data_IF_012516143353
#
_entry.id   IF_012516143353
#
_cell.length_a   1.000
_cell.length_b   1.000
_cell.length_c   1.000
_cell.angle_alpha   90.00
_cell.angle_beta   90.00
_cell.angle_gamma   90.00
#
_symmetry.space_group_name_H-M   'P 1'
#
loop_
_entity.id
_entity.type
_entity.pdbx_description
1 polymer ?
#
# COMPACT_ATOMS: atom_id res chain seq x y z
N UNK A 1 -24.22 1.08 -5.65
CA UNK A 1 -22.91 1.24 -4.66
C UNK A 1 -21.70 0.74 -5.60
N UNK A 2 -20.94 1.42 -5.93
CA UNK A 2 -19.78 0.99 -6.85
C UNK A 2 -18.90 0.29 -6.15
N UNK A 3 -18.85 -1.09 -5.35
CA UNK A 3 -17.88 -1.34 -4.52
C UNK A 3 -16.50 -0.69 -5.07
N UNK A 4 -15.59 -0.19 -4.81
CA UNK A 4 -14.52 0.51 -4.79
C UNK A 4 -13.23 -0.53 -5.23
N UNK A 5 -13.67 -1.10 -6.29
CA UNK A 5 -12.98 -2.44 -6.81
C UNK A 5 -11.66 -1.77 -7.23
N UNK A 6 -11.19 -2.83 -6.59
CA UNK A 6 -9.23 -2.74 -7.03
C UNK A 6 -9.11 -3.16 -8.81
N UNK A 7 -8.39 -2.43 -8.90
CA UNK A 7 -8.02 -2.74 -10.37
C UNK A 7 -7.53 -4.66 -10.61
N UNK A 8 -8.18 -4.96 -11.66
CA UNK A 8 -7.88 -6.37 -11.70
C UNK A 8 -6.84 -7.27 -11.68
N UNK A 9 -7.05 -8.31 -11.12
CA UNK A 9 -5.74 -8.71 -10.52
C UNK A 9 -4.59 -8.75 -9.31
N UNK A 10 -5.67 -7.71 -8.67
CA UNK A 10 -4.97 -7.16 -7.36
C UNK A 10 -6.10 -7.81 -6.56
N UNK A 11 -5.61 -8.32 -5.29
CA UNK A 11 -6.72 -8.57 -4.04
C UNK A 11 -6.17 -7.82 -3.39
N UNK A 12 -6.82 -7.98 -1.74
CA UNK A 12 -6.20 -7.38 -0.68
C UNK A 12 -6.33 -8.55 0.09
N UNK A 13 -4.69 -8.83 0.65
CA UNK A 13 -3.91 -10.02 1.85
C UNK A 13 -4.78 -9.04 3.33
N UNK A 14 -5.45 -10.31 3.64
CA UNK A 14 -5.51 -9.74 5.32
C UNK A 14 -4.59 -10.56 5.96
N UNK A 15 -3.92 -9.63 6.37
CA UNK A 15 -2.79 -10.39 7.09
C UNK A 15 -2.76 -10.35 8.60
N UNK A 16 -4.20 -10.89 9.45
CA UNK A 16 -4.77 -11.06 10.66
C UNK A 16 -3.57 -12.28 11.65
N UNK A 17 -2.79 -13.17 10.64
CA UNK A 17 -2.12 -14.31 11.75
C UNK A 17 -0.35 -13.43 11.83
N UNK A 18 -0.08 -12.33 10.79
CA UNK A 18 1.09 -12.04 10.90
C UNK A 18 1.03 -10.57 12.00
N UNK A 19 0.14 -9.81 12.32
CA UNK A 19 -0.23 -9.42 13.42
C UNK A 19 -0.53 -9.86 14.75
N UNK A 20 -0.84 -10.84 14.76
CA UNK A 20 -1.43 -11.51 15.96
C UNK A 20 -0.71 -11.27 17.33
N UNK A 21 1.11 -10.69 17.09
CA UNK A 21 1.54 -10.41 18.37
C UNK A 21 2.31 -8.90 18.57
N UNK A 22 1.36 -7.86 18.21
CA UNK A 22 1.29 -6.42 17.84
C UNK A 22 -0.19 -5.58 18.05
N UNK A 23 -0.56 -5.19 19.32
CA UNK A 23 -1.68 -4.50 19.39
C UNK A 23 -1.12 -3.09 18.26
N UNK A 24 -1.46 -3.17 17.56
CA UNK A 24 -1.55 -1.31 16.58
C UNK A 24 -2.94 -1.05 16.06
N UNK A 25 -2.61 -0.02 16.86
CA UNK A 25 -4.39 0.27 16.55
C UNK A 25 -4.78 1.29 15.56
N UNK A 26 -3.91 1.33 14.72
CA UNK A 26 -4.26 1.69 12.92
C UNK A 26 -3.94 0.26 12.00
N UNK A 27 -5.18 0.35 10.97
CA UNK A 27 -4.71 -1.00 10.37
C UNK A 27 -3.55 -1.20 9.21
N UNK A 28 -2.80 -2.08 9.14
CA UNK A 28 -2.43 -2.53 8.14
C UNK A 28 -2.54 -3.12 7.01
N UNK A 29 -3.07 -2.50 5.57
CA UNK A 29 -3.18 -2.96 4.32
C UNK A 29 -2.47 -3.49 3.64
N UNK A 30 -2.69 -4.78 3.26
CA UNK A 30 -1.59 -5.58 2.09
C UNK A 30 -2.39 -5.78 0.68
N UNK A 31 -1.86 -5.66 -0.20
CA UNK A 31 -2.30 -6.20 -1.59
C UNK A 31 -1.29 -6.62 -2.00
N UNK A 32 -2.15 -7.40 -2.75
CA UNK A 32 -1.06 -8.65 -3.89
C UNK A 32 -1.71 -8.46 -4.77
N UNK A 33 -0.94 -8.71 -6.30
CA UNK A 33 -1.24 -8.97 -7.61
C UNK A 33 -1.10 -10.58 -8.39
N UNK A 34 -2.43 -11.28 -8.31
CA UNK A 34 -2.19 -12.70 -8.35
C UNK A 34 -1.62 -13.02 -9.23
N UNK A 35 -1.23 -12.54 -10.50
CA UNK A 35 -0.81 -13.05 -11.73
C UNK A 35 1.01 -13.03 -11.50
N UNK A 36 0.56 -11.94 -10.46
CA UNK A 36 3.12 -11.72 -10.74
C UNK A 36 3.48 -11.98 -9.21
N UNK A 37 2.39 -12.18 -8.67
CA UNK A 37 3.41 -11.76 -6.85
C UNK A 37 3.89 -10.42 -6.41
N UNK A 38 3.79 -9.49 -7.24
CA UNK A 38 3.53 -8.39 -6.54
C UNK A 38 3.40 -8.06 -5.12
N UNK A 39 3.38 -7.35 -4.72
CA UNK A 39 2.88 -6.39 -3.06
C UNK A 39 2.86 -5.16 -3.15
N UNK A 40 1.87 -4.43 -2.36
CA UNK A 40 1.83 -3.30 -1.94
C UNK A 40 1.15 -3.29 -0.65
N UNK A 41 1.81 -2.17 0.17
CA UNK A 41 1.47 -2.12 1.88
C UNK A 41 1.61 -0.77 2.29
N UNK A 42 0.49 -0.70 3.03
CA UNK A 42 0.01 0.73 3.42
C UNK A 42 0.60 0.60 5.16
N UNK A 43 1.61 1.23 5.27
CA UNK A 43 2.51 1.69 6.42
C UNK A 43 1.74 2.51 7.62
N UNK A 44 1.14 2.81 8.11
CA UNK A 44 1.13 4.25 9.84
C UNK A 44 2.57 4.42 9.66
N UNK A 45 2.86 5.86 9.47
CA UNK A 45 3.90 6.06 9.79
C UNK A 45 4.70 5.83 11.20
N UNK A 46 2.95 6.45 12.11
CA UNK A 46 3.09 6.57 13.31
C UNK A 46 2.07 5.66 13.76
N UNK A 47 2.89 4.33 14.31
CA UNK A 47 1.81 3.37 14.88
C UNK A 47 1.10 3.56 16.46
N UNK A 48 1.80 5.01 16.59
CA UNK A 48 0.82 5.20 18.21
C UNK A 48 0.06 6.75 17.71
N UNK A 49 -0.05 7.08 16.65
CA UNK A 49 -0.76 8.62 16.24
C UNK A 49 -2.21 8.50 17.23
N UNK A 50 -3.05 6.48 16.77
CA UNK A 50 -4.68 7.05 17.56
C UNK A 50 -4.34 6.25 18.87
N UNK A 51 -3.54 6.70 20.19
CA UNK A 51 -3.36 6.01 20.88
C UNK A 51 -3.29 7.47 21.86
N UNK A 52 -2.91 8.40 21.38
CA UNK A 52 -2.88 10.04 22.28
C UNK A 52 -4.15 11.05 22.21
N UNK A 53 -4.41 11.10 23.37
CA UNK A 53 -5.52 11.61 23.85
C UNK A 53 -5.30 13.66 23.20
N UNK A 54 -6.22 13.76 21.69
CA UNK A 54 -6.10 15.22 21.18
C UNK A 54 -7.71 14.43 20.87
N UNK A 55 -8.34 15.87 21.65
CA UNK A 55 -9.80 16.56 21.87
C UNK A 55 -9.18 17.66 20.35
N UNK A 56 -9.51 17.09 19.00
CA UNK A 56 -9.08 17.40 18.12
C UNK A 56 -9.43 16.24 16.71
N UNK A 57 -10.78 16.57 16.06
CA UNK A 57 -11.23 16.02 15.13
C UNK A 57 -10.12 15.16 13.89
N UNK A 58 -10.21 13.99 13.86
CA UNK A 58 -10.17 13.10 12.96
C UNK A 58 -9.21 13.41 12.00
N UNK A 59 -7.77 13.09 12.75
CA UNK A 59 -6.52 13.55 12.54
C UNK A 59 -5.92 11.69 11.80
N UNK A 60 -6.38 11.32 10.59
CA UNK A 60 -5.72 10.45 9.55
C UNK A 60 -4.35 9.94 10.08
N UNK A 61 -3.30 9.59 10.67
CA UNK A 61 -2.00 9.62 10.51
C UNK A 61 -1.83 9.15 9.35
N UNK A 62 -0.40 10.03 8.72
CA UNK A 62 0.20 9.24 7.33
C UNK A 62 0.96 7.95 7.54
N UNK A 63 0.42 7.65 5.95
CA UNK A 63 0.75 6.19 5.78
C UNK A 63 1.64 6.62 4.93
N UNK A 64 2.77 5.28 4.61
CA UNK A 64 3.71 5.05 4.17
C UNK A 64 3.10 4.49 2.57
N UNK A 65 3.05 4.35 1.65
CA UNK A 65 3.02 3.27 0.77
C UNK A 65 3.95 2.34 -0.02
N UNK A 66 3.77 1.21 0.15
CA UNK A 66 5.50 0.53 -0.53
C UNK A 66 4.99 -0.60 -1.33
N UNK A 67 6.00 -0.72 -2.12
CA UNK A 67 5.61 -1.65 -3.14
C UNK A 67 7.19 -2.98 -3.07
N UNK A 68 6.72 -3.70 -3.24
CA UNK A 68 7.85 -5.01 -3.29
C UNK A 68 7.40 -5.78 -4.88
N UNK A 69 8.49 -6.69 -5.46
CA UNK A 69 8.41 -7.85 -6.25
C UNK A 69 8.00 -8.35 -5.83
N UNK A 70 8.60 -9.21 -4.49
CA UNK A 70 7.94 -10.45 -3.85
C UNK A 70 6.77 -9.53 -2.48
N UNK A 71 5.57 -9.90 -3.15
CA UNK A 71 4.34 -9.60 -1.85
C UNK A 71 4.47 -10.74 -0.89
N UNK A 72 5.90 -11.01 -0.60
CA UNK A 72 6.49 -11.42 1.15
C UNK A 72 5.79 -10.62 2.29
N UNK A 73 5.42 -9.09 1.91
CA UNK A 73 5.34 -8.19 2.81
C UNK A 73 6.38 -7.69 3.73
N UNK A 74 7.38 -8.25 3.57
CA UNK A 74 8.67 -7.64 4.76
C UNK A 74 9.31 -6.17 4.12
N UNK A 75 8.72 -5.07 4.69
CA UNK A 75 8.80 -3.69 4.69
C UNK A 75 10.33 -3.36 4.10
N UNK A 76 11.14 -4.41 4.45
CA UNK A 76 12.75 -3.99 4.26
C UNK A 76 13.44 -4.31 3.01
N UNK A 77 12.73 -4.81 2.08
CA UNK A 77 12.31 -5.15 0.30
C UNK A 77 11.70 -4.69 -0.48
N UNK A 78 10.70 -3.54 0.55
CA UNK A 78 9.81 -2.91 -0.38
C UNK A 78 10.32 -1.59 -0.81
N UNK A 79 9.92 -1.30 -1.52
CA UNK A 79 10.43 0.52 -2.38
C UNK A 79 8.89 1.54 -2.06
N UNK A 80 9.48 2.54 -1.00
CA UNK A 80 8.83 3.36 -0.89
C UNK A 80 8.28 3.97 -2.41
N UNK A 81 6.52 4.41 -2.81
CA UNK A 81 6.87 4.79 -3.66
C UNK A 81 6.02 6.09 -3.02
N UNK A 82 5.19 6.53 -2.12
CA UNK A 82 5.07 7.80 -1.65
C UNK A 82 4.27 7.63 -0.16
N UNK A 83 4.33 9.04 0.70
CA UNK A 83 3.24 9.27 1.38
C UNK A 83 2.52 9.84 1.51
N UNK A 84 1.14 9.49 1.87
CA UNK A 84 -0.33 9.93 2.34
C UNK A 84 -1.15 10.19 3.68
N UNK A 85 -1.58 11.56 3.70
CA UNK A 85 -2.21 11.83 4.80
C UNK A 85 -3.64 11.33 4.97
N UNK A 86 -3.42 9.53 5.44
CA UNK A 86 -4.39 8.80 5.93
C UNK A 86 -4.62 7.91 5.09
N UNK A 87 -5.47 6.59 5.88
CA UNK A 87 -5.88 5.38 5.13
C UNK A 87 -6.18 5.30 3.71
N UNK A 88 -7.12 6.14 3.37
CA UNK A 88 -7.82 6.63 2.07
C UNK A 88 -7.08 7.23 1.19
N UNK A 89 -6.33 8.25 1.49
CA UNK A 89 -5.25 8.68 0.11
C UNK A 89 -3.88 8.07 -0.31
N UNK A 90 -3.49 7.09 1.09
CA UNK A 90 -2.89 5.83 0.92
C UNK A 90 -3.56 4.69 -0.36
N UNK A 91 -4.12 4.34 0.16
CA UNK A 91 -5.50 3.85 -1.06
C UNK A 91 -5.52 4.24 -2.21
N UNK A 92 -5.70 5.30 -2.00
CA UNK A 92 -5.69 6.13 -3.59
C UNK A 92 -4.30 6.10 -4.89
N UNK A 93 -2.94 6.43 -3.40
CA UNK A 93 -1.55 6.11 -4.14
C UNK A 93 -1.53 4.68 -4.81
N UNK A 94 -1.81 3.76 -3.95
CA UNK A 94 -2.14 2.41 -4.54
C UNK A 94 -2.87 2.29 -5.51
N UNK A 95 -4.09 2.40 -5.87
CA UNK A 95 -4.51 2.04 -6.85
C UNK A 95 -4.13 2.72 -7.91
N UNK A 96 -3.45 4.03 -8.29
CA UNK A 96 -3.31 4.67 -9.36
C UNK A 96 -1.60 3.70 -9.76
N UNK A 97 -0.97 3.86 -8.66
CA UNK A 97 0.43 2.60 -8.68
C UNK A 97 0.05 0.93 -9.54
N UNK A 98 -1.55 0.35 -8.84
CA UNK A 98 -1.99 -0.79 -9.46
C UNK A 98 -2.10 -0.77 -11.00
N UNK A 99 -3.17 0.16 -11.33
CA UNK A 99 -3.47 0.86 -12.76
C UNK A 99 -2.43 0.76 -13.50
N UNK A 100 -1.10 1.92 -12.94
CA UNK A 100 -0.16 1.98 -13.57
C UNK A 100 0.43 0.80 -13.78
N UNK A 101 0.85 -0.13 -13.04
CA UNK A 101 1.95 -1.34 -13.15
C UNK A 101 0.50 -2.38 -14.01
N UNK A 102 -0.67 -1.98 -14.06
CA UNK A 102 -1.30 -3.33 -15.01
C UNK A 102 -1.29 -2.89 -16.67
N UNK A 103 -1.38 -1.34 -16.81
CA UNK A 103 -0.65 -1.12 -18.15
C UNK A 103 0.56 -1.07 -18.41
N UNK A 104 1.74 -0.41 -17.76
CA UNK A 104 3.22 -1.23 -17.97
C UNK A 104 3.69 -2.13 -18.26
N UNK A 105 3.51 -2.73 -17.02
CA UNK A 105 4.20 -3.84 -16.70
C UNK A 105 3.20 -5.12 -17.41
N UNK A 106 1.75 -5.22 -17.19
CA UNK A 106 1.47 -6.55 -17.48
C UNK A 106 1.11 -6.43 -19.41
N UNK A 107 0.19 -5.14 -19.47
CA UNK A 107 0.17 -5.27 -20.82
C UNK A 107 1.20 -4.31 -21.35
N UNK A 108 2.03 -3.78 -20.66
CA UNK A 108 2.53 -2.88 -22.06
C UNK A 108 4.16 -3.95 -21.90
N UNK A 109 4.64 -5.04 -21.02
CA UNK A 109 5.60 -5.47 -20.60
C UNK A 109 6.80 -4.60 -20.26
N UNK A 110 6.68 -3.70 -19.82
CA UNK A 110 7.67 -2.80 -19.14
C UNK A 110 8.38 -4.09 -17.73
N UNK A 111 9.18 -3.27 -17.40
CA UNK A 111 10.24 -4.04 -16.23
C UNK A 111 9.73 -3.24 -14.41
N UNK A 112 9.38 -3.86 -14.18
CA UNK A 112 9.39 -3.95 -12.34
C UNK A 112 10.02 -3.24 -11.95
N UNK A 113 11.16 -2.58 -11.91
CA UNK A 113 11.69 -1.44 -11.53
C UNK A 113 11.83 -0.46 -11.87
N UNK A 114 10.96 -0.41 -13.35
CA UNK A 114 11.20 1.04 -14.15
C UNK A 114 10.13 1.46 -13.86
N UNK A 115 8.75 0.36 -13.73
CA UNK A 115 7.27 1.20 -13.22
C UNK A 115 7.81 1.92 -11.89
N UNK A 116 8.39 0.98 -10.94
CA UNK A 116 8.58 1.60 -9.29
C UNK A 116 9.27 2.42 -9.00
N UNK A 117 10.49 2.77 -9.91
CA UNK A 117 11.68 3.65 -10.02
C UNK A 117 10.46 5.16 -10.15
N UNK A 118 10.07 5.19 -11.23
CA UNK A 118 9.23 6.86 -11.56
C UNK A 118 7.90 6.61 -10.87
N UNK A 119 7.12 5.44 -10.32
CA UNK A 119 6.79 6.03 -8.82
C UNK A 119 7.35 6.75 -7.97
N UNK A 120 8.28 6.35 -7.52
CA UNK A 120 9.38 6.35 -6.32
C UNK A 120 10.17 8.24 -6.63
N UNK A 121 9.86 8.25 -8.01
CA UNK A 121 10.88 9.43 -8.11
C UNK A 121 9.76 10.48 -8.45
N UNK A 122 8.72 10.41 -8.43
CA UNK A 122 7.61 11.72 -8.89
C UNK A 122 7.08 12.26 -7.84
N UNK A 123 7.67 12.13 -6.52
CA UNK A 123 7.33 12.89 -4.96
C UNK A 123 8.25 14.17 -5.31
#
# INVERSE_FOLDING_TARGET
>A
MVEDALPSGWREVNDAEHDSGRYNPQPISRYEHGGTGVGIRLTPADPNAGTGNAGGTGGEGTYQVSVGADGSGDPSDMTAIGDASGHGDALGVAREFMGTYNDRCIDGGEEFKSVVGDAAGSN
#
